data_IF_779938152254
#
_entry.id   IF_779938152254
#
_cell.length_a   1.000
_cell.length_b   1.000
_cell.length_c   1.000
_cell.angle_alpha   90.00
_cell.angle_beta   90.00
_cell.angle_gamma   90.00
#
_symmetry.space_group_name_H-M   'P 1'
#
loop_
_entity.id
_entity.type
_entity.pdbx_description
1 polymer ?
#
# COMPACT_ATOMS: atom_id res chain seq x y z
N UNK A 1 -0.79 27.73 5.48
CA UNK A 1 -2.24 27.70 6.70
C UNK A 1 -2.23 26.84 7.54
N UNK A 2 -1.87 27.11 8.79
CA UNK A 2 -2.00 25.79 10.19
C UNK A 2 -3.46 25.45 10.23
N UNK A 3 -3.96 23.89 10.08
CA UNK A 3 -5.46 23.78 10.36
C UNK A 3 -5.43 23.77 12.10
N UNK A 4 -6.80 24.36 12.10
CA UNK A 4 -6.85 24.71 13.61
C UNK A 4 -6.85 23.22 14.32
N UNK A 5 -6.26 22.47 15.29
CA UNK A 5 -6.04 22.05 16.28
C UNK A 5 -7.48 21.55 16.98
N UNK A 6 -8.27 20.43 16.59
CA UNK A 6 -8.94 20.05 16.26
C UNK A 6 -9.60 18.98 16.99
N UNK A 7 -8.63 18.59 17.73
CA UNK A 7 -8.11 17.42 19.17
C UNK A 7 -7.84 18.13 20.68
N UNK A 8 -7.65 19.35 20.35
CA UNK A 8 -7.27 20.15 21.69
C UNK A 8 -8.68 20.27 22.55
N UNK A 9 -10.26 19.69 21.79
CA UNK A 9 -11.07 20.14 21.92
C UNK A 9 -11.63 18.63 23.21
N UNK A 10 -12.21 18.65 24.93
CA UNK A 10 -12.21 18.06 25.34
C UNK A 10 -12.86 16.38 25.19
N UNK A 11 -13.90 16.66 23.54
CA UNK A 11 -14.15 15.96 22.86
C UNK A 11 -13.49 14.61 22.30
N UNK A 12 -12.17 15.46 21.37
CA UNK A 12 -10.89 14.55 20.90
C UNK A 12 -10.67 13.90 22.02
N UNK A 13 -10.21 14.28 22.96
CA UNK A 13 -9.05 13.78 24.01
C UNK A 13 -10.26 12.48 24.46
N UNK A 14 -11.25 12.89 24.51
CA UNK A 14 -12.31 11.62 25.33
C UNK A 14 -12.48 10.82 24.22
N UNK A 15 -12.05 10.58 22.94
CA UNK A 15 -12.51 9.71 22.34
C UNK A 15 -11.13 8.60 22.38
N UNK A 16 -9.51 9.58 21.98
CA UNK A 16 -8.90 8.51 22.48
C UNK A 16 -8.61 7.86 23.57
N UNK A 17 -9.18 8.41 24.77
CA UNK A 17 -9.18 7.94 26.58
C UNK A 17 -10.34 6.68 26.07
N UNK A 18 -11.35 6.42 25.47
CA UNK A 18 -12.53 5.56 25.12
C UNK A 18 -11.37 4.18 24.19
N UNK A 19 -10.56 4.63 23.50
CA UNK A 19 -10.15 3.76 22.03
C UNK A 19 -9.00 3.19 23.61
N UNK A 20 -8.15 3.46 24.04
CA UNK A 20 -7.07 3.09 25.19
C UNK A 20 -7.83 2.02 26.04
N UNK A 21 -8.98 2.94 26.33
CA UNK A 21 -9.73 2.22 27.56
C UNK A 21 -10.28 0.81 26.87
N UNK A 22 -10.78 0.41 25.49
CA UNK A 22 -11.11 -0.21 24.86
C UNK A 22 -10.38 -1.49 25.00
N UNK A 23 -9.14 -1.17 24.61
CA UNK A 23 -7.80 -1.95 24.15
C UNK A 23 -7.33 -2.42 25.78
N UNK A 24 -7.00 -1.74 26.80
CA UNK A 24 -7.15 -2.41 28.12
C UNK A 24 -7.93 -2.88 28.85
N UNK A 25 -8.88 -3.09 28.23
CA UNK A 25 -10.17 -4.17 28.87
C UNK A 25 -10.00 -5.26 27.94
N UNK A 26 -9.44 -5.36 27.11
CA UNK A 26 -9.53 -6.63 26.06
C UNK A 26 -7.93 -7.30 26.43
N UNK A 27 -7.05 -6.26 26.85
CA UNK A 27 -5.33 -7.10 27.84
C UNK A 27 -6.10 -7.42 28.54
N UNK A 28 -7.16 -6.78 29.30
CA UNK A 28 -7.61 -7.59 31.02
C UNK A 28 -8.30 -8.99 30.62
N UNK A 29 -8.60 -9.31 29.52
CA UNK A 29 -9.20 -10.53 29.11
C UNK A 29 -8.43 -11.67 28.92
N UNK A 30 -7.25 -11.09 28.02
CA UNK A 30 -6.36 -12.25 27.15
C UNK A 30 -5.04 -11.00 26.67
N UNK A 31 -3.94 -11.69 26.46
CA UNK A 31 -2.76 -11.35 25.86
C UNK A 31 -3.05 -11.11 24.46
N UNK A 32 -2.73 -9.18 23.90
CA UNK A 32 -3.55 -8.75 22.94
C UNK A 32 -2.63 -8.39 22.11
N UNK A 33 -2.65 -9.09 20.63
CA UNK A 33 -1.76 -8.38 19.23
C UNK A 33 -2.63 -7.11 18.95
N UNK A 34 -1.93 -6.45 18.57
CA UNK A 34 -2.11 -5.00 17.60
C UNK A 34 -1.14 -5.21 16.42
N UNK A 35 -1.48 -5.16 15.29
CA UNK A 35 -0.83 -4.96 13.82
C UNK A 35 -1.16 -3.61 13.08
N UNK A 36 -0.33 -3.30 13.03
CA UNK A 36 -0.62 -1.63 12.56
C UNK A 36 0.42 -1.56 10.93
N UNK A 37 -0.36 -1.89 10.20
CA UNK A 37 0.77 -2.02 8.70
C UNK A 37 0.43 -0.51 8.35
N UNK A 38 1.99 -0.42 7.45
CA UNK A 38 1.71 0.84 6.66
C UNK A 38 1.91 1.93 7.51
N UNK A 39 2.27 1.85 9.14
CA UNK A 39 2.03 2.91 10.27
C UNK A 39 2.55 4.46 9.33
N UNK A 40 3.38 4.95 8.61
CA UNK A 40 3.64 6.17 8.23
C UNK A 40 2.48 6.68 7.12
N UNK A 41 1.22 5.89 6.73
CA UNK A 41 -0.26 6.31 6.09
C UNK A 41 -1.39 7.21 7.21
N UNK A 42 -0.66 6.25 8.14
CA UNK A 42 -2.02 6.37 9.40
C UNK A 42 -2.08 8.17 9.70
N UNK A 43 -3.74 9.03 10.45
CA UNK A 43 -3.77 9.77 10.09
C UNK A 43 -3.10 10.12 11.49
N UNK A 44 -3.00 11.49 11.91
CA UNK A 44 -2.72 11.67 13.15
C UNK A 44 -3.56 11.51 14.70
N UNK A 45 -4.53 10.63 14.68
CA UNK A 45 -5.48 10.20 15.46
C UNK A 45 -4.95 8.72 15.73
N UNK A 46 -4.94 8.24 15.20
CA UNK A 46 -4.08 7.12 15.31
C UNK A 46 -2.63 6.85 15.97
N UNK A 47 -1.99 8.08 15.42
CA UNK A 47 -0.63 7.99 16.25
C UNK A 47 -0.29 8.89 17.39
N UNK A 48 -1.49 9.50 17.98
CA UNK A 48 -2.25 9.96 19.44
C UNK A 48 -2.93 8.89 19.91
N UNK A 49 -3.48 8.17 19.69
CA UNK A 49 -4.08 6.56 20.11
C UNK A 49 -2.40 6.25 20.60
N UNK A 50 -1.88 5.48 19.49
CA UNK A 50 -0.32 5.29 19.56
C UNK A 50 0.56 5.65 20.97
N UNK A 51 0.68 7.11 20.81
CA UNK A 51 1.44 7.34 21.94
C UNK A 51 0.60 7.13 23.50
N UNK A 52 -0.69 6.86 23.43
CA UNK A 52 -1.32 7.00 24.45
C UNK A 52 -1.11 5.70 25.18
N UNK A 53 -1.42 4.42 24.17
CA UNK A 53 -0.88 3.33 24.12
C UNK A 53 0.74 2.73 24.71
N UNK A 54 1.13 3.48 24.60
CA UNK A 54 2.53 3.28 24.34
C UNK A 54 3.18 4.05 25.75
N UNK A 55 2.73 5.01 26.64
CA UNK A 55 2.38 5.18 27.84
C UNK A 55 2.53 4.08 29.32
N UNK A 56 1.40 3.19 28.03
CA UNK A 56 0.55 1.78 29.32
C UNK A 56 1.10 0.69 29.37
N UNK A 57 2.01 0.59 27.31
CA UNK A 57 1.76 -0.55 27.11
C UNK A 57 2.79 -1.77 28.09
N UNK A 58 4.03 -1.46 29.13
CA UNK A 58 4.46 -2.39 29.61
C UNK A 58 3.72 -2.58 31.38
N UNK A 59 2.51 -2.34 31.40
CA UNK A 59 1.52 -2.70 32.64
C UNK A 59 0.51 -3.35 32.05
N UNK A 60 0.79 -3.70 30.47
CA UNK A 60 -0.67 -4.17 30.03
C UNK A 60 0.15 -5.48 29.44
N UNK A 61 -0.74 -7.11 29.05
CA UNK A 61 -0.24 -8.27 28.28
C UNK A 61 -1.11 -7.70 26.69
N UNK A 62 0.35 -6.55 26.00
CA UNK A 62 -0.27 -5.79 25.15
C UNK A 62 1.46 -6.08 24.41
N UNK A 63 1.41 -6.15 22.60
CA UNK A 63 2.46 -6.63 21.77
C UNK A 63 2.03 -5.36 20.77
N UNK A 64 2.53 -4.72 19.93
CA UNK A 64 1.89 -3.58 19.31
C UNK A 64 2.79 -3.79 17.87
N UNK A 65 2.86 -4.31 17.27
CA UNK A 65 3.81 -4.27 16.01
C UNK A 65 3.33 -3.34 14.73
N UNK A 66 4.25 -2.97 14.28
CA UNK A 66 4.09 -1.82 13.25
C UNK A 66 5.20 -1.69 12.06
N UNK A 67 4.61 -1.90 10.79
CA UNK A 67 5.36 -1.86 9.84
C UNK A 67 5.40 -0.34 9.21
N UNK A 68 6.45 0.34 8.52
CA UNK A 68 6.85 1.29 8.17
C UNK A 68 7.98 1.34 7.01
N UNK A 69 7.85 2.41 6.18
CA UNK A 69 8.38 2.37 5.14
C UNK A 69 9.54 3.87 5.20
N UNK A 70 10.62 3.27 5.33
CA UNK A 70 11.61 4.08 5.46
C UNK A 70 11.50 5.12 4.22
N UNK A 71 11.28 6.35 3.68
CA UNK A 71 10.93 6.70 2.61
C UNK A 71 12.03 7.76 2.21
N UNK A 72 13.40 7.32 2.74
CA UNK A 72 14.22 8.73 3.03
C UNK A 72 13.86 9.86 3.78
N UNK A 73 14.01 11.16 3.74
CA UNK A 73 14.39 12.44 3.71
C UNK A 73 12.04 13.08 4.30
N UNK A 74 11.67 12.09 4.02
CA UNK A 74 10.47 12.47 3.83
C UNK A 74 9.29 11.92 4.60
N UNK A 75 9.79 11.64 5.86
CA UNK A 75 8.81 11.11 6.82
C UNK A 75 7.48 11.59 7.05
N UNK A 76 6.58 11.58 6.84
CA UNK A 76 5.03 12.63 6.72
C UNK A 76 4.96 12.42 9.03
N UNK A 77 5.54 11.54 9.50
CA UNK A 77 6.27 12.00 10.39
C UNK A 77 7.01 12.65 10.60
N UNK A 78 6.87 14.01 11.59
CA UNK A 78 8.17 14.46 12.15
C UNK A 78 8.82 13.79 12.87
N UNK A 79 10.10 13.46 12.63
CA UNK A 79 11.30 12.78 13.47
C UNK A 79 10.77 13.22 14.81
N UNK A 80 10.47 14.03 15.21
CA UNK A 80 10.12 14.47 16.63
C UNK A 80 8.79 13.47 17.10
N UNK A 81 8.19 13.35 16.72
CA UNK A 81 6.61 12.08 17.01
C UNK A 81 7.15 11.00 17.06
N UNK A 82 7.92 10.56 16.03
CA UNK A 82 8.62 9.19 16.41
C UNK A 82 9.49 8.91 17.11
N UNK A 83 10.39 10.02 17.87
CA UNK A 83 11.34 10.09 18.64
C UNK A 83 10.45 9.72 20.79
N UNK A 84 9.46 10.74 19.91
CA UNK A 84 8.29 10.73 21.34
C UNK A 84 7.94 9.18 21.79
N UNK A 85 7.36 8.52 20.30
CA UNK A 85 7.07 7.09 20.45
C UNK A 85 8.40 6.59 21.30
N UNK A 86 9.30 6.36 20.49
CA UNK A 86 10.65 5.40 21.13
C UNK A 86 11.03 5.86 22.58
N UNK A 87 10.68 7.17 23.00
CA UNK A 87 11.29 7.75 24.75
C UNK A 87 10.16 7.15 25.59
N UNK A 88 8.80 6.74 25.36
CA UNK A 88 7.64 6.19 25.99
C UNK A 88 7.70 4.73 26.44
N UNK A 89 8.28 3.93 25.44
CA UNK A 89 7.83 2.44 25.68
C UNK A 89 9.36 1.90 25.06
N UNK A 90 9.75 0.51 25.54
CA UNK A 90 10.27 -0.04 25.09
C UNK A 90 10.25 -0.53 23.81
N UNK A 91 10.89 -0.34 22.81
CA UNK A 91 10.59 -0.22 21.16
C UNK A 91 11.88 -1.23 20.61
N UNK A 92 11.50 -2.16 20.01
CA UNK A 92 12.45 -2.97 19.43
C UNK A 92 12.35 -2.25 17.78
N UNK A 93 13.60 -1.90 17.43
CA UNK A 93 13.39 -1.78 16.03
C UNK A 93 14.09 -2.75 15.22
N UNK A 94 13.40 -3.48 14.22
CA UNK A 94 13.55 -4.30 13.30
C UNK A 94 14.19 -4.28 12.03
N UNK A 95 15.33 -3.45 11.39
CA UNK A 95 15.39 -2.79 9.99
C UNK A 95 15.32 -4.18 9.09
N UNK A 96 14.87 -4.04 8.24
CA UNK A 96 14.18 -5.37 7.02
C UNK A 96 15.45 -4.78 6.05
N UNK A 97 16.41 -6.09 5.76
CA UNK A 97 17.04 -5.61 4.22
C UNK A 97 16.48 -6.66 3.52
N UNK A 98 17.23 -6.43 2.08
CA UNK A 98 16.33 -7.06 0.93
C UNK A 98 17.48 -8.60 1.57
N UNK A 99 16.83 -9.48 1.09
CA UNK A 99 17.67 -11.07 0.88
C UNK A 99 18.69 -11.56 0.32
N UNK A 100 19.03 -12.15 0.75
CA UNK A 100 20.68 -12.86 0.20
C UNK A 100 20.56 -13.57 -0.80
N UNK A 101 21.45 -13.56 -1.81
CA UNK A 101 21.83 -14.43 -3.06
C UNK A 101 20.89 -15.84 -2.59
N UNK A 102 21.58 -16.35 -1.67
CA UNK A 102 20.39 -17.97 -1.26
C UNK A 102 19.10 -18.08 -1.33
N UNK A 103 19.00 -16.57 -0.47
CA UNK A 103 17.28 -16.70 -0.31
C UNK A 103 16.70 -15.99 -1.36
N UNK A 104 17.05 -15.99 -2.62
CA UNK A 104 16.79 -14.86 -3.92
C UNK A 104 16.33 -16.56 -4.92
N UNK A 105 17.64 -17.31 -4.84
CA UNK A 105 17.82 -18.51 -5.36
C UNK A 105 16.67 -19.42 -4.67
N UNK A 106 16.36 -19.50 -3.97
CA UNK A 106 15.09 -20.88 -3.59
C UNK A 106 14.10 -19.25 -3.48
N UNK A 107 13.66 -18.06 -3.67
CA UNK A 107 12.49 -17.40 -3.76
C UNK A 107 12.21 -17.53 -5.56
N UNK A 108 13.41 -17.68 -5.89
CA UNK A 108 13.12 -17.80 -7.85
C UNK A 108 12.38 -19.30 -8.03
N UNK A 109 13.00 -20.15 -7.38
CA UNK A 109 12.92 -21.65 -7.24
C UNK A 109 11.75 -22.08 -7.02
N UNK A 110 10.86 -21.09 -6.17
CA UNK A 110 9.72 -21.55 -5.28
C UNK A 110 8.61 -20.76 -6.11
N UNK A 111 8.76 -19.47 -7.01
CA UNK A 111 8.11 -18.80 -7.72
C UNK A 111 7.59 -19.70 -9.19
N UNK A 112 8.79 -20.24 -10.02
CA UNK A 112 8.90 -20.33 -11.31
C UNK A 112 9.23 -22.44 -11.01
N UNK A 113 9.46 -22.80 -10.24
CA UNK A 113 10.07 -24.27 -10.31
C UNK A 113 11.36 -24.33 -10.84
N UNK A 114 12.02 -23.89 -10.89
CA UNK A 114 13.32 -23.45 -11.46
C UNK A 114 14.41 -23.46 -10.97
N UNK A 115 14.89 -24.11 -10.80
CA UNK A 115 16.44 -23.56 -10.24
C UNK A 115 17.36 -22.88 -10.71
N UNK A 116 17.40 -21.58 -10.74
CA UNK A 116 18.44 -20.52 -10.74
C UNK A 116 19.74 -20.92 -10.85
N UNK A 117 20.67 -20.48 -11.77
CA UNK A 117 21.98 -20.39 -11.94
C UNK A 117 22.67 -19.51 -10.69
N UNK A 118 24.03 -19.88 -9.77
CA UNK A 118 24.65 -18.26 -8.60
C UNK A 118 24.78 -16.97 -9.77
N UNK A 119 24.70 -17.35 -10.60
CA UNK A 119 24.95 -15.94 -11.69
C UNK A 119 23.11 -15.38 -11.72
N UNK A 120 22.18 -15.82 -11.94
CA UNK A 120 21.03 -15.51 -11.98
C UNK A 120 20.94 -14.90 -10.89
N UNK A 121 20.80 -15.59 -9.40
CA UNK A 121 20.31 -15.32 -8.66
C UNK A 121 21.23 -14.29 -8.04
N UNK A 122 22.29 -13.92 -8.07
CA UNK A 122 23.05 -12.84 -7.90
C UNK A 122 22.72 -11.37 -8.55
N UNK A 123 22.82 -11.46 -10.07
CA UNK A 123 22.07 -10.03 -10.83
C UNK A 123 20.92 -9.98 -9.93
N UNK A 124 19.57 -10.86 -10.22
CA UNK A 124 18.24 -10.73 -9.66
C UNK A 124 18.84 -9.63 -8.14
N UNK A 125 19.21 -10.29 -7.44
CA UNK A 125 19.65 -10.06 -5.96
C UNK A 125 20.08 -8.44 -5.84
N UNK A 126 20.89 -8.39 -7.30
CA UNK A 126 21.79 -7.01 -7.01
C UNK A 126 20.79 -5.76 -7.86
N UNK A 127 20.32 -6.74 -8.72
CA UNK A 127 19.23 -5.46 -9.59
C UNK A 127 17.70 -4.80 -8.22
N UNK A 128 17.67 -6.27 -7.59
CA UNK A 128 16.24 -5.82 -6.82
C UNK A 128 16.29 -5.03 -5.67
N UNK A 129 17.50 -5.20 -5.10
CA UNK A 129 18.24 -4.24 -3.67
C UNK A 129 17.93 -6.27 -2.96
N UNK A 130 17.26 -7.47 -3.67
CA UNK A 130 17.46 -8.27 -2.21
C UNK A 130 15.54 -8.35 -2.41
N UNK A 131 14.86 -7.41 -2.65
CA UNK A 131 13.59 -7.39 -2.41
C UNK A 131 12.41 -8.19 -2.88
N UNK A 132 11.80 -8.98 -1.55
CA UNK A 132 11.14 -10.43 -2.21
C UNK A 132 10.29 -10.16 -3.17
N UNK A 133 9.41 -8.96 -3.02
CA UNK A 133 8.51 -8.34 -4.09
C UNK A 133 9.07 -8.47 -5.30
N UNK A 134 10.02 -7.87 -5.46
CA UNK A 134 10.69 -7.36 -6.94
C UNK A 134 11.38 -8.83 -7.49
N UNK A 135 11.98 -9.37 -6.49
CA UNK A 135 12.33 -10.77 -6.83
C UNK A 135 11.36 -11.71 -7.87
N UNK A 136 9.95 -11.70 -7.18
CA UNK A 136 8.82 -12.49 -7.61
C UNK A 136 8.08 -12.06 -8.82
N UNK A 137 8.19 -10.48 -8.87
CA UNK A 137 7.22 -10.05 -10.04
C UNK A 137 7.80 -10.37 -11.05
N UNK A 138 9.67 -10.12 -10.96
CA UNK A 138 10.37 -10.15 -12.13
C UNK A 138 10.72 -11.77 -12.41
N UNK A 139 10.56 -12.83 -11.56
CA UNK A 139 10.57 -14.42 -11.59
C UNK A 139 8.92 -14.59 -12.79
N UNK A 140 8.35 -13.63 -12.12
CA UNK A 140 6.52 -14.20 -13.09
C UNK A 140 6.44 -14.03 -14.08
N UNK A 141 7.57 -12.53 -14.57
CA UNK A 141 7.47 -12.29 -15.57
C UNK A 141 8.46 -13.01 -16.99
N UNK A 142 9.64 -13.47 -16.42
CA UNK A 142 10.38 -13.88 -17.40
C UNK A 142 9.97 -15.52 -17.43
N UNK A 143 9.28 -15.87 -16.25
CA UNK A 143 8.61 -16.92 -16.48
C UNK A 143 7.58 -17.42 -17.67
N UNK A 144 6.40 -16.48 -17.62
CA UNK A 144 5.24 -16.54 -18.35
C UNK A 144 5.64 -15.65 -19.75
N UNK A 145 6.90 -14.73 -20.09
CA UNK A 145 7.55 -15.12 -21.22
C UNK A 145 8.26 -15.92 -22.12
N UNK A 146 8.40 -17.05 -21.12
CA UNK A 146 9.61 -18.08 -21.54
C UNK A 146 10.72 -18.14 -21.77
N UNK A 147 10.97 -16.98 -21.12
CA UNK A 147 12.29 -16.55 -21.02
C UNK A 147 13.11 -16.37 -19.56
N UNK A 148 12.59 -17.41 -19.07
CA UNK A 148 13.71 -17.62 -17.95
C UNK A 148 14.83 -18.02 -18.53
N UNK A 149 14.96 -19.26 -19.14
CA UNK A 149 15.96 -19.77 -19.99
C UNK A 149 17.20 -19.00 -20.69
N UNK A 150 16.79 -18.08 -21.14
CA UNK A 150 17.68 -17.33 -22.09
C UNK A 150 17.63 -16.06 -20.99
N UNK A 151 17.11 -15.59 -20.34
CA UNK A 151 17.31 -14.67 -18.83
C UNK A 151 18.34 -15.10 -18.42
N UNK A 152 18.77 -16.28 -18.49
CA UNK A 152 19.61 -17.06 -17.20
C UNK A 152 21.00 -16.73 -17.81
N UNK A 153 21.04 -16.46 -19.31
CA UNK A 153 22.31 -16.01 -20.09
C UNK A 153 22.43 -15.07 -20.51
N UNK A 154 21.08 -13.53 -20.41
CA UNK A 154 21.70 -12.89 -20.70
C UNK A 154 21.01 -11.36 -20.45
N UNK A 155 21.55 -11.39 -19.27
CA UNK A 155 21.33 -10.20 -17.98
C UNK A 155 22.57 -9.35 -17.95
N UNK A 156 23.22 -8.91 -18.85
CA UNK A 156 24.20 -8.11 -18.63
C UNK A 156 23.97 -6.80 -18.72
N UNK A 157 22.39 -6.18 -19.02
CA UNK A 157 22.51 -4.54 -19.31
C UNK A 157 20.87 -3.86 -19.83
N UNK A 158 21.01 -3.98 -17.95
CA UNK A 158 19.60 -3.29 -18.09
C UNK A 158 19.16 -2.92 -16.48
N UNK A 159 18.88 -1.25 -16.23
CA UNK A 159 18.68 -0.78 -14.86
C UNK A 159 17.59 -1.12 -14.43
N UNK A 160 17.79 -1.17 -12.51
CA UNK A 160 15.74 -2.70 -12.83
C UNK A 160 15.37 -1.43 -11.71
N UNK A 161 15.26 -0.58 -11.14
CA UNK A 161 14.18 0.58 -11.03
C UNK A 161 13.44 0.68 -12.45
N UNK A 162 13.95 0.80 -13.66
CA UNK A 162 12.88 0.73 -14.61
C UNK A 162 12.85 -0.68 -14.76
N UNK A 163 13.01 -1.64 -14.48
CA UNK A 163 12.64 -2.85 -14.97
C UNK A 163 11.57 -3.49 -14.26
N UNK A 164 11.13 -3.47 -12.92
CA UNK A 164 9.64 -3.22 -12.17
C UNK A 164 9.19 -2.23 -12.85
N UNK A 165 8.87 -0.84 -12.75
CA UNK A 165 8.28 -0.13 -13.46
C UNK A 165 8.40 -0.63 -14.71
N UNK A 166 8.85 -0.87 -15.28
CA UNK A 166 8.96 -1.75 -16.71
C UNK A 166 8.09 -3.25 -16.35
N UNK A 167 7.91 -3.72 -15.74
CA UNK A 167 7.35 -5.02 -15.87
C UNK A 167 5.82 -5.00 -14.98
N UNK A 168 5.32 -3.71 -14.36
CA UNK A 168 4.25 -3.46 -13.87
C UNK A 168 3.59 -2.86 -15.68
N UNK A 169 4.24 -2.19 -16.04
CA UNK A 169 3.81 -1.25 -17.49
C UNK A 169 3.64 -2.44 -18.22
N UNK A 170 4.61 -3.74 -18.39
CA UNK A 170 4.20 -4.56 -19.73
C UNK A 170 2.91 -5.58 -18.80
N UNK A 171 3.02 -5.69 -18.08
CA UNK A 171 1.43 -6.44 -17.47
C UNK A 171 -0.01 -5.15 -17.94
N UNK A 172 0.12 -3.88 -17.21
CA UNK A 172 -0.82 -2.72 -17.94
C UNK A 172 -0.89 -2.91 -19.20
N UNK A 173 0.25 -3.10 -20.53
CA UNK A 173 -0.04 -2.89 -21.70
C UNK A 173 -0.49 -3.78 -22.23
N UNK A 174 -0.56 -5.28 -21.81
CA UNK A 174 -1.39 -6.12 -22.06
C UNK A 174 -2.82 -6.40 -21.59
N UNK A 175 -3.75 -5.79 -20.70
CA UNK A 175 -4.56 -5.23 -20.51
C UNK A 175 -5.58 -4.25 -21.48
N UNK A 176 -6.56 -4.77 -21.48
CA UNK A 176 -7.37 -4.03 -22.50
C UNK A 176 -7.81 -2.40 -22.00
N UNK A 177 -8.01 -1.55 -22.94
CA UNK A 177 -8.31 0.19 -22.42
C UNK A 177 -8.91 0.13 -21.49
N UNK A 178 -9.75 -0.59 -21.56
CA UNK A 178 -10.91 -0.63 -20.25
C UNK A 178 -10.41 -0.69 -18.95
N UNK A 179 -9.81 -2.35 -18.99
CA UNK A 179 -9.36 -2.54 -17.48
C UNK A 179 -8.07 -1.77 -17.12
N UNK A 180 -7.79 -1.12 -17.91
CA UNK A 180 -6.43 -0.34 -17.71
C UNK A 180 -6.31 1.05 -17.31
N UNK A 181 -8.17 1.76 -17.55
CA UNK A 181 -8.76 3.05 -17.44
C UNK A 181 -9.46 2.65 -15.59
N UNK A 182 -9.91 1.57 -15.46
CA UNK A 182 -10.54 0.95 -14.25
C UNK A 182 -9.51 1.04 -13.06
N UNK A 183 -8.57 0.48 -13.30
CA UNK A 183 -7.53 0.15 -12.47
C UNK A 183 -6.50 1.20 -11.80
N UNK A 184 -6.74 2.07 -12.84
CA UNK A 184 -5.83 3.60 -12.69
C UNK A 184 -6.66 4.06 -12.06
N UNK A 185 -7.68 4.35 -12.01
CA UNK A 185 -8.80 4.94 -10.84
C UNK A 185 -8.86 4.56 -9.60
N UNK A 186 -8.40 2.98 -9.59
CA UNK A 186 -8.65 2.16 -8.34
C UNK A 186 -7.55 2.45 -7.04
N UNK A 187 -6.40 2.61 -8.27
CA UNK A 187 -5.09 2.99 -7.98
C UNK A 187 -5.16 4.93 -7.09
N UNK A 188 -5.49 5.15 -7.50
CA UNK A 188 -6.00 6.56 -6.74
C UNK A 188 -6.69 6.38 -5.67
N UNK A 189 -7.86 5.65 -5.89
CA UNK A 189 -8.74 5.29 -4.80
C UNK A 189 -8.11 4.65 -3.17
N UNK A 190 -6.85 4.27 -3.58
CA UNK A 190 -6.43 3.45 -2.53
C UNK A 190 -5.77 2.36 -2.63
N UNK A 191 -5.22 1.24 -1.93
CA UNK A 191 -4.57 0.20 -1.82
C UNK A 191 -6.29 -0.75 -2.47
N UNK A 192 -7.19 -0.62 -1.39
CA UNK A 192 -8.00 -1.27 -1.42
C UNK A 192 -9.17 -0.16 -1.54
N UNK A 193 -10.04 -0.03 -2.70
CA UNK A 193 -11.14 0.61 -3.38
C UNK A 193 -12.68 -0.16 -3.68
N UNK A 194 -13.89 0.64 -3.21
CA UNK A 194 -15.15 0.13 -3.52
C UNK A 194 -15.42 -0.12 -5.21
N UNK A 195 -15.92 -0.87 -5.90
CA UNK A 195 -16.39 -1.09 -7.33
C UNK A 195 -17.41 -0.07 -7.61
N UNK A 196 -17.97 0.33 -6.32
CA UNK A 196 -19.65 1.40 -6.63
C UNK A 196 -18.41 2.92 -6.49
N UNK A 197 -17.37 3.17 -5.98
CA UNK A 197 -16.58 4.45 -6.31
C UNK A 197 -16.03 4.77 -7.42
N UNK A 198 -15.69 3.29 -8.07
CA UNK A 198 -15.08 3.52 -9.23
C UNK A 198 -15.85 3.75 -10.31
N UNK A 199 -16.97 2.76 -10.10
CA UNK A 199 -17.95 3.35 -11.15
C UNK A 199 -18.52 4.97 -10.94
N UNK A 200 -18.85 5.27 -10.16
CA UNK A 200 -19.27 6.72 -10.50
C UNK A 200 -18.59 7.48 -11.16
N UNK A 201 -17.07 7.37 -10.62
CA UNK A 201 -15.79 8.10 -11.07
C UNK A 201 -16.01 8.06 -13.18
N UNK A 202 -16.21 6.73 -13.10
CA UNK A 202 -16.08 6.33 -14.20
C UNK A 202 -17.20 6.48 -15.08
N UNK A 203 -18.18 6.51 -14.58
CA UNK A 203 -19.92 7.27 -15.11
C UNK A 203 -20.64 5.38 -15.66
N UNK A 204 -19.63 4.83 -14.92
CA UNK A 204 -19.79 3.23 -15.56
C UNK A 204 -21.11 2.11 -15.03
N UNK A 205 -21.88 1.14 -15.39
CA UNK A 205 -22.18 0.28 -14.51
C UNK A 205 -21.41 -0.39 -13.52
N UNK A 206 -21.54 -0.36 -11.75
CA UNK A 206 -20.75 -1.30 -11.42
C UNK A 206 -20.49 -2.69 -11.89
N UNK A 207 -21.34 -3.58 -12.46
CA UNK A 207 -20.95 -4.98 -12.71
C UNK A 207 -20.12 -4.83 -14.55
N UNK A 208 -20.19 -4.15 -14.81
CA UNK A 208 -19.42 -3.20 -16.00
C UNK A 208 -18.05 -2.81 -15.66
N UNK A 209 -17.75 -1.99 -14.43
CA UNK A 209 -16.66 -1.72 -13.64
C UNK A 209 -15.61 -3.24 -13.06
N UNK A 210 -16.37 -4.02 -12.44
CA UNK A 210 -16.33 -5.50 -12.46
C UNK A 210 -15.31 -6.24 -13.45
N UNK A 211 -16.35 -6.22 -14.14
CA UNK A 211 -15.87 -7.30 -15.55
C UNK A 211 -14.59 -6.83 -15.91
N UNK A 212 -14.77 -5.34 -16.36
CA UNK A 212 -13.47 -4.73 -16.56
C UNK A 212 -11.96 -5.13 -15.47
N UNK A 213 -12.03 -5.56 -14.22
CA UNK A 213 -11.05 -5.35 -13.69
C UNK A 213 -10.74 -7.02 -13.56
N UNK A 214 -11.46 -7.59 -14.07
CA UNK A 214 -10.93 -9.42 -14.09
C UNK A 214 -9.68 -9.52 -15.08
N UNK A 215 -9.27 -9.22 -16.02
CA UNK A 215 -8.19 -8.94 -17.02
C UNK A 215 -7.23 -8.95 -15.24
N UNK A 216 -7.49 -7.33 -14.82
CA UNK A 216 -5.94 -7.49 -14.13
C UNK A 216 -6.07 -8.24 -12.54
N UNK A 217 -7.45 -9.02 -12.37
CA UNK A 217 -7.06 -10.15 -11.36
C UNK A 217 -6.65 -11.52 -11.75
N UNK A 218 -7.10 -11.71 -13.19
CA UNK A 218 -5.69 -12.48 -13.81
C UNK A 218 -4.32 -12.29 -13.80
N UNK A 219 -4.34 -11.13 -13.92
CA UNK A 219 -2.50 -11.18 -14.25
C UNK A 219 -2.05 -10.86 -12.71
N UNK A 220 -3.09 -11.03 -11.28
CA UNK A 220 -2.28 -10.75 -10.34
C UNK A 220 -2.08 -9.28 -9.94
N UNK A 221 -2.37 -8.08 -10.45
CA UNK A 221 -2.08 -6.58 -10.21
C UNK A 221 -3.32 -6.65 -9.16
N UNK A 222 -4.30 -7.16 -9.13
CA UNK A 222 -5.14 -6.79 -7.90
C UNK A 222 -6.35 -8.48 -7.55
N UNK A 223 -6.80 -8.18 -5.95
CA UNK A 223 -7.34 -9.14 -6.02
C UNK A 223 -8.59 -9.00 -5.74
N UNK A 224 -9.58 -9.81 -5.46
CA UNK A 224 -10.95 -9.81 -5.09
C UNK A 224 -10.64 -9.74 -3.01
N UNK A 225 -11.61 -8.43 -2.44
CA UNK A 225 -11.41 -8.89 -1.33
C UNK A 225 -12.90 -8.58 -0.50
N UNK A 226 -13.74 -9.04 -1.34
CA UNK A 226 -14.94 -8.81 -0.69
C UNK A 226 -15.78 -8.76 -2.34
N UNK A 227 -17.47 -8.62 -2.45
CA UNK A 227 -18.27 -9.20 -3.15
C UNK A 227 -18.22 -7.60 -4.50
N UNK A 228 -18.23 -6.35 -4.00
CA UNK A 228 -17.84 -5.73 -4.29
C UNK A 228 -16.78 -4.21 -3.90
N UNK A 229 -15.17 -5.26 -3.84
CA UNK A 229 -14.07 -4.69 -3.59
C UNK A 229 -12.89 -5.09 -4.10
N UNK A 230 -12.27 -4.91 -4.54
CA UNK A 230 -10.74 -4.92 -4.80
C UNK A 230 -9.38 -4.23 -3.97
N UNK A 231 -8.56 -5.12 -3.92
CA UNK A 231 -7.12 -5.03 -3.62
C UNK A 231 -5.81 -5.02 -4.27
N UNK A 232 -5.18 -4.16 -4.45
CA UNK A 232 -4.09 -4.42 -5.07
C UNK A 232 -2.84 -5.72 -4.55
N UNK A 233 -2.83 -6.09 -4.94
CA UNK A 233 -1.42 -7.27 -4.62
C UNK A 233 -0.26 -6.67 -3.41
N UNK A 234 -0.02 -5.30 -3.85
CA UNK A 234 0.89 -4.73 -3.10
C UNK A 234 0.76 -3.39 -3.68
N UNK A 235 1.30 -2.16 -2.57
CA UNK A 235 1.30 -1.04 -2.52
C UNK A 235 2.29 -0.49 -3.75
N UNK A 236 3.45 -0.94 -3.95
CA UNK A 236 3.94 -0.59 -4.95
C UNK A 236 3.41 -1.03 -6.46
N UNK A 237 2.53 -1.99 -6.59
CA UNK A 237 1.90 -1.88 -7.80
C UNK A 237 0.95 -0.87 -7.95
N UNK A 238 -0.01 -0.66 -6.88
CA UNK A 238 -0.39 0.40 -7.16
C UNK A 238 0.25 1.81 -7.28
N UNK A 239 1.12 2.14 -6.64
CA UNK A 239 2.01 3.39 -6.50
C UNK A 239 2.49 3.19 -8.54
N UNK A 240 3.05 2.25 -8.97
CA UNK A 240 3.28 1.95 -9.92
C UNK A 240 2.55 2.20 -11.38
N UNK A 241 1.00 2.05 -10.68
CA UNK A 241 0.24 2.31 -12.14
C UNK A 241 -0.33 3.73 -11.67
N UNK A 242 -0.40 4.18 -10.53
CA UNK A 242 -0.66 5.59 -10.13
C UNK A 242 0.18 6.63 -10.96
N UNK A 243 1.80 6.44 -11.12
CA UNK A 243 3.27 6.97 -11.59
C UNK A 243 2.80 6.85 -13.13
N UNK A 244 2.56 6.41 -13.49
CA UNK A 244 1.52 6.74 -15.01
C UNK A 244 0.89 7.92 -15.59
N UNK A 245 0.30 8.46 -14.81
CA UNK A 245 -0.30 9.44 -14.89
C UNK A 245 0.41 10.89 -15.16
N UNK A 246 0.48 11.40 -16.45
CA UNK A 246 0.67 12.54 -16.00
C UNK A 246 -0.12 13.80 -14.98
N UNK A 247 0.28 14.72 -14.21
CA UNK A 247 0.41 15.28 -13.23
C UNK A 247 -1.04 16.07 -13.38
N UNK A 248 -1.59 16.75 -14.61
CA UNK A 248 -2.79 17.02 -14.71
C UNK A 248 -3.86 16.31 -15.21
N UNK A 249 -3.93 14.86 -15.92
CA UNK A 249 -4.74 13.36 -15.47
C UNK A 249 -5.22 13.25 -14.12
N UNK A 250 -3.59 13.37 -13.35
CA UNK A 250 -4.06 12.89 -12.17
C UNK A 250 -4.74 13.86 -11.06
N UNK A 251 -4.58 15.50 -11.37
CA UNK A 251 -5.41 15.94 -11.03
C UNK A 251 -7.19 16.08 -11.70
N UNK A 252 -6.93 15.94 -12.53
CA UNK A 252 -8.49 15.82 -12.54
C UNK A 252 -9.06 14.61 -12.35
N UNK A 253 -8.54 13.43 -12.09
CA UNK A 253 -9.09 12.08 -11.64
C UNK A 253 -9.58 12.43 -10.46
N UNK A 254 -8.47 12.99 -9.53
CA UNK A 254 -8.59 13.21 -8.18
C UNK A 254 -10.09 14.28 -7.69
N UNK A 255 -10.31 15.32 -8.64
CA UNK A 255 -11.68 15.57 -8.75
C UNK A 255 -12.77 14.87 -8.99
N UNK A 256 -12.83 14.44 -9.58
CA UNK A 256 -13.14 13.29 -10.52
C UNK A 256 -13.90 12.82 -8.95
N UNK A 257 -12.96 11.99 -8.45
CA UNK A 257 -13.13 10.95 -7.20
C UNK A 257 -13.81 12.13 -6.05
N UNK A 258 -13.23 13.10 -5.54
CA UNK A 258 -14.09 14.04 -5.14
C UNK A 258 -15.12 14.54 -5.09
N UNK A 259 -15.46 14.62 -6.43
CA UNK A 259 -17.07 14.96 -6.66
C UNK A 259 -17.79 13.16 -6.73
N UNK A 260 -17.28 12.16 -6.46
CA UNK A 260 -17.97 10.65 -6.71
C UNK A 260 -18.25 10.85 -5.04
N UNK A 261 -17.69 11.34 -4.17
CA UNK A 261 -17.64 10.74 -2.77
C UNK A 261 -18.46 12.02 -2.83
N UNK A 262 -18.41 13.17 -2.90
CA UNK A 262 -19.58 14.43 -2.34
C UNK A 262 -20.62 14.13 -2.82
N UNK A 263 -21.08 13.30 -3.74
CA UNK A 263 -22.67 13.14 -4.74
C UNK A 263 -23.07 11.41 -3.42
N UNK A 264 -22.62 11.56 -2.86
CA UNK A 264 -22.95 9.83 -1.80
C UNK A 264 -23.05 10.46 -0.73
N UNK A 265 -24.36 9.88 -0.19
CA UNK A 265 -25.24 10.25 0.82
C UNK A 265 -24.07 10.14 2.26
N UNK A 266 -23.42 11.14 2.97
CA UNK A 266 -22.73 11.74 3.91
C UNK A 266 -22.94 10.91 5.31
N UNK A 267 -23.13 9.91 5.43
CA UNK A 267 -23.62 8.83 6.22
C UNK A 267 -22.58 8.66 6.85
N UNK A 268 -21.18 8.71 6.04
CA UNK A 268 -20.25 7.57 6.34
C UNK A 268 -18.99 8.79 6.37
N UNK A 269 -18.45 9.54 7.79
CA UNK A 269 -17.34 9.94 7.90
C UNK A 269 -16.13 9.74 7.44
N UNK A 270 -15.98 8.99 6.76
CA UNK A 270 -14.63 7.76 5.98
C UNK A 270 -15.00 8.80 4.33
N UNK A 271 -16.08 8.81 3.71
CA UNK A 271 -16.79 9.12 2.78
C UNK A 271 -16.31 10.83 2.78
N UNK A 272 -16.53 11.99 3.81
CA UNK A 272 -16.09 13.00 3.70
C UNK A 272 -14.89 13.33 3.29
N UNK A 273 -14.07 12.62 4.48
CA UNK A 273 -12.70 12.77 4.51
C UNK A 273 -12.44 12.44 2.96
N UNK A 274 -12.01 11.70 2.60
CA UNK A 274 -11.95 10.77 1.43
C UNK A 274 -12.59 11.69 -0.07
N UNK A 275 -13.46 12.49 0.35
CA UNK A 275 -13.80 13.80 -0.72
C UNK A 275 -12.56 14.80 -0.17
N UNK A 276 -12.85 15.42 1.18
CA UNK A 276 -11.76 16.20 1.23
C UNK A 276 -10.17 16.49 0.46
N UNK A 277 -9.33 15.03 1.19
CA UNK A 277 -8.67 14.70 0.79
C UNK A 277 -7.67 15.08 -0.85
N UNK A 278 -9.33 14.56 -1.83
CA UNK A 278 -8.99 14.49 -2.77
C UNK A 278 -9.58 15.68 -3.73
N UNK A 279 -10.13 16.38 -3.23
CA UNK A 279 -10.24 17.68 -3.35
C UNK A 279 -8.95 18.74 -3.65
N UNK A 280 -8.48 18.34 -2.24
CA UNK A 280 -6.76 19.35 -1.94
C UNK A 280 -5.98 18.60 -3.14
N UNK A 281 -5.80 17.21 -3.63
CA UNK A 281 -5.01 16.75 -4.05
C UNK A 281 -4.99 17.17 -5.50
N UNK A 282 -6.60 17.48 -6.31
CA UNK A 282 -6.77 18.10 -7.01
C UNK A 282 -6.54 19.62 -7.69
N UNK A 283 -6.04 20.25 -6.51
CA UNK A 283 -5.65 21.46 -6.55
C UNK A 283 -6.82 22.92 -6.73
N UNK A 284 -8.06 22.02 -5.96
CA UNK A 284 -9.45 23.11 -6.11
C UNK A 284 -9.59 23.63 -4.67
#
# INVERSE_FOLDING_TARGET
VSQPDNFSSPTGFAYLETVAGAVAEMCGRQPTLIVLDDLHRADRTTHEVLELLASSVNRMPLLVLTTWQDAGRNLPLNEREFDRLLSRCEVTLIRLRGINREATAQLIANVSGVTPTPEFADSVETRTGGNPFYIKELTRLLHDNGQLDEATRAIASQDVPDAVSGVIRSRMARLPRAARTALVVGALLGTEFKTTVAADVLKLPVGQVAQNLEPAVRTGLIASSGPDRFRFSHGLVRDAVAAQLTGLTRSRLHADIARAYSARDHTAVEDSFAAADHAWRAGT
#
